data_IF_727967406758
#
_entry.id   IF_727967406758
#
_cell.length_a   1.000
_cell.length_b   1.000
_cell.length_c   1.000
_cell.angle_alpha   90.00
_cell.angle_beta   90.00
_cell.angle_gamma   90.00
#
_symmetry.space_group_name_H-M   'P 1'
#
loop_
_entity.id
_entity.type
_entity.pdbx_description
1 polymer ?
#
# COMPACT_ATOMS: atom_id res chain seq x y z
N UNK A 1 -6.28 13.31 35.07
CA UNK A 1 -7.55 14.54 33.69
C UNK A 1 -8.14 15.24 34.37
N UNK A 2 -8.57 16.34 33.74
CA UNK A 2 -8.89 17.67 33.84
C UNK A 2 -10.76 17.90 33.09
N UNK A 3 -11.04 18.27 33.82
CA UNK A 3 -12.57 18.63 33.03
C UNK A 3 -12.79 20.01 33.02
N UNK A 4 -12.70 20.87 31.88
CA UNK A 4 -12.78 22.00 31.48
C UNK A 4 -13.97 22.92 30.46
N UNK A 5 -14.52 23.53 30.62
CA UNK A 5 -15.64 24.08 30.04
C UNK A 5 -15.06 24.69 28.81
N UNK A 6 -15.21 24.21 27.22
CA UNK A 6 -14.94 25.05 26.54
C UNK A 6 -15.37 26.75 25.92
N UNK A 7 -14.25 27.08 26.18
CA UNK A 7 -14.84 28.82 26.09
C UNK A 7 -15.85 29.28 25.12
N UNK A 8 -16.70 30.11 25.75
CA UNK A 8 -17.82 29.85 24.29
C UNK A 8 -17.18 31.02 23.18
N UNK A 9 -15.88 31.72 23.12
CA UNK A 9 -15.01 32.34 21.85
C UNK A 9 -15.04 31.23 20.90
N UNK A 10 -14.33 30.39 21.77
CA UNK A 10 -13.86 29.06 20.53
C UNK A 10 -14.79 28.13 20.20
N UNK A 11 -16.10 28.32 20.65
CA UNK A 11 -17.08 27.59 20.13
C UNK A 11 -18.05 28.35 18.85
N UNK A 12 -17.83 29.36 18.96
CA UNK A 12 -18.12 30.54 17.90
C UNK A 12 -17.32 31.12 16.96
N UNK A 13 -16.11 30.38 16.70
CA UNK A 13 -15.11 30.01 15.94
C UNK A 13 -15.07 29.27 14.84
N UNK A 14 -15.49 28.43 16.01
CA UNK A 14 -15.58 26.86 15.11
C UNK A 14 -17.11 26.45 14.08
N UNK A 15 -17.71 27.64 14.98
CA UNK A 15 -18.97 27.37 14.08
C UNK A 15 -19.19 27.92 12.59
N UNK A 16 -18.26 28.89 12.60
CA UNK A 16 -18.51 30.06 11.63
C UNK A 16 -16.92 30.47 11.37
N UNK A 17 -16.28 30.19 11.23
CA UNK A 17 -14.69 30.26 10.76
C UNK A 17 -14.60 31.76 9.58
N UNK A 18 -13.93 32.78 9.58
CA UNK A 18 -13.57 33.62 9.10
C UNK A 18 -13.24 33.38 7.62
N UNK A 19 -12.65 32.38 7.57
CA UNK A 19 -11.85 32.23 6.32
C UNK A 19 -12.09 30.07 6.06
N UNK A 20 -12.30 30.16 4.86
CA UNK A 20 -12.18 28.47 4.07
C UNK A 20 -10.68 28.16 3.73
N UNK A 21 -9.93 27.36 4.60
CA UNK A 21 -8.90 26.82 4.24
C UNK A 21 -8.57 26.13 2.94
N UNK A 22 -8.24 26.78 1.71
CA UNK A 22 -8.16 26.35 0.43
C UNK A 22 -7.38 24.78 0.27
N UNK A 23 -6.43 24.41 1.42
CA UNK A 23 -5.79 23.07 1.01
C UNK A 23 -6.75 21.95 1.47
N UNK A 24 -8.24 22.68 2.55
CA UNK A 24 -8.88 21.38 2.37
C UNK A 24 -10.04 21.60 0.96
N UNK A 25 -9.91 20.55 0.46
CA UNK A 25 -10.46 20.28 -1.01
C UNK A 25 -10.92 18.93 -1.15
N UNK A 26 -12.44 18.52 -1.48
CA UNK A 26 -12.70 17.08 -2.20
C UNK A 26 -11.18 16.39 -2.41
N UNK A 27 -11.04 15.09 -2.42
CA UNK A 27 -10.23 14.14 -3.13
C UNK A 27 -11.10 13.94 -4.82
N UNK A 28 -9.65 14.27 -5.36
CA UNK A 28 -9.36 14.12 -6.71
C UNK A 28 -10.49 12.35 -7.45
N UNK A 29 -10.82 12.05 -8.24
CA UNK A 29 -11.35 11.11 -8.80
C UNK A 29 -10.42 10.15 -8.57
N UNK A 30 -10.78 8.57 -8.10
CA UNK A 30 -10.04 7.55 -7.58
C UNK A 30 -9.73 6.98 -8.94
N UNK A 31 -8.38 6.86 -9.30
CA UNK A 31 -7.97 6.64 -10.72
C UNK A 31 -7.61 4.77 -10.14
N UNK A 32 -8.03 4.23 -9.16
CA UNK A 32 -7.15 2.69 -9.08
C UNK A 32 -8.95 2.32 -8.89
N UNK A 33 -9.94 2.65 -8.95
CA UNK A 33 -11.00 1.62 -9.01
C UNK A 33 -11.07 0.74 -10.11
N UNK A 34 -10.89 -0.84 -9.90
CA UNK A 34 -10.57 -1.45 -11.34
C UNK A 34 -12.04 -1.57 -12.18
N UNK A 35 -11.90 -1.76 -13.26
CA UNK A 35 -12.60 -1.96 -14.43
C UNK A 35 -12.87 -3.09 -15.22
N UNK A 36 -10.97 -3.67 -15.12
CA UNK A 36 -11.27 -5.04 -16.14
C UNK A 36 -11.80 -5.78 -15.37
N UNK A 37 -12.39 -7.21 -15.13
CA UNK A 37 -12.58 -8.35 -14.65
C UNK A 37 -12.41 -9.55 -15.28
N UNK A 38 -11.54 -9.37 -16.57
CA UNK A 38 -11.42 -10.79 -17.32
C UNK A 38 -10.38 -11.52 -16.44
N UNK A 39 -10.98 -12.92 -16.56
CA UNK A 39 -10.19 -14.08 -16.00
C UNK A 39 -9.23 -14.68 -16.89
N UNK A 40 -7.69 -14.98 -16.48
CA UNK A 40 -6.83 -15.23 -17.02
C UNK A 40 -6.53 -16.81 -17.33
N UNK A 41 -7.20 -17.64 -16.31
CA UNK A 41 -7.65 -18.69 -15.78
C UNK A 41 -8.17 -20.07 -17.11
N UNK A 42 -9.14 -18.86 -18.10
CA UNK A 42 -9.82 -19.45 -19.14
C UNK A 42 -9.38 -19.96 -20.17
N UNK A 43 -7.82 -19.78 -20.02
CA UNK A 43 -7.24 -19.94 -21.79
C UNK A 43 -6.88 -21.35 -21.56
N UNK A 44 -6.98 -21.98 -22.53
CA UNK A 44 -7.35 -23.18 -23.35
C UNK A 44 -5.76 -24.51 -22.91
N UNK A 45 -4.88 -23.71 -23.07
CA UNK A 45 -3.32 -24.03 -23.32
C UNK A 45 -2.41 -23.85 -21.83
N UNK A 46 -3.21 -24.11 -20.58
CA UNK A 46 -2.29 -23.64 -19.22
C UNK A 46 -2.19 -25.13 -18.79
N UNK A 47 -1.21 -25.38 -18.75
CA UNK A 47 -0.39 -26.82 -17.83
C UNK A 47 -0.76 -26.32 -16.58
N UNK A 48 -1.39 -27.62 -15.91
CA UNK A 48 -1.74 -27.25 -14.58
C UNK A 48 -0.89 -27.34 -13.60
N UNK A 49 -0.68 -25.57 -12.56
CA UNK A 49 0.47 -25.64 -12.03
C UNK A 49 -0.13 -25.39 -10.48
N UNK A 50 -0.05 -27.42 -9.72
CA UNK A 50 -0.25 -27.65 -8.75
C UNK A 50 0.26 -26.57 -7.65
N UNK A 51 1.83 -26.24 -7.96
CA UNK A 51 2.74 -25.83 -7.70
C UNK A 51 3.70 -24.23 -7.69
N UNK A 52 3.86 -23.00 -7.00
CA UNK A 52 4.62 -22.27 -7.73
C UNK A 52 5.78 -22.52 -8.28
N UNK A 53 6.18 -22.09 -10.11
CA UNK A 53 7.01 -22.64 -10.62
C UNK A 53 8.25 -20.77 -10.95
N UNK A 54 9.40 -21.79 -10.44
CA UNK A 54 10.33 -20.49 -10.98
C UNK A 54 10.39 -20.28 -12.10
N UNK A 55 10.05 -19.12 -12.87
CA UNK A 55 10.13 -18.64 -14.38
C UNK A 55 10.84 -17.93 -13.86
N UNK A 56 12.16 -17.33 -13.12
CA UNK A 56 13.16 -16.35 -13.32
C UNK A 56 14.33 -16.80 -12.42
N UNK A 57 15.45 -17.25 -12.37
CA UNK A 57 16.37 -17.73 -10.98
C UNK A 57 17.52 -17.02 -11.59
N UNK A 58 17.73 -15.55 -11.64
CA UNK A 58 18.90 -14.62 -11.63
C UNK A 58 20.11 -14.57 -10.24
N UNK A 59 20.89 -13.87 -10.59
CA UNK A 59 21.94 -13.82 -9.49
C UNK A 59 21.47 -12.49 -8.27
N UNK A 60 20.81 -12.13 -9.07
CA UNK A 60 19.87 -10.59 -8.02
C UNK A 60 18.48 -10.85 -7.88
N UNK A 61 18.00 -11.57 -8.81
CA UNK A 61 16.42 -11.52 -8.66
C UNK A 61 15.59 -13.17 -9.03
N UNK A 62 15.19 -13.83 -8.26
CA UNK A 62 14.12 -14.61 -8.17
C UNK A 62 12.54 -14.49 -8.16
N UNK A 63 12.10 -15.11 -9.37
CA UNK A 63 10.68 -15.16 -9.52
C UNK A 63 9.92 -15.94 -9.29
N UNK A 64 9.23 -16.32 -8.91
CA UNK A 64 8.07 -17.70 -8.83
C UNK A 64 6.82 -17.44 -8.87
N UNK A 65 6.45 -17.45 -10.00
CA UNK A 65 4.65 -18.30 -10.44
C UNK A 65 3.90 -19.32 -10.34
N UNK A 66 2.49 -18.66 -9.71
CA UNK A 66 1.65 -19.68 -9.99
C UNK A 66 0.25 -18.95 -10.74
N UNK A 67 -0.10 -19.51 -11.42
CA UNK A 67 -1.68 -19.02 -11.59
C UNK A 67 -3.02 -19.12 -11.33
N UNK A 68 -3.91 -18.55 -10.56
CA UNK A 68 -4.76 -18.95 -9.39
C UNK A 68 -6.17 -20.03 -10.41
N UNK A 69 -6.27 -20.96 -10.26
CA UNK A 69 -7.48 -21.68 -11.01
C UNK A 69 -8.49 -21.97 -9.59
N UNK A 70 -8.09 -21.81 -8.81
CA UNK A 70 -9.20 -22.15 -7.79
C UNK A 70 -9.94 -21.42 -7.15
N UNK A 71 -9.78 -19.93 -7.14
CA UNK A 71 -11.18 -19.11 -6.76
C UNK A 71 -11.90 -18.17 -7.82
N UNK A 72 -11.30 -18.52 -9.05
CA UNK A 72 -11.80 -17.95 -9.88
C UNK A 72 -12.26 -16.26 -9.82
N UNK A 73 -11.48 -15.50 -9.20
CA UNK A 73 -11.35 -14.22 -9.00
C UNK A 73 -10.37 -13.46 -9.78
N UNK A 74 -10.83 -12.17 -10.06
CA UNK A 74 -9.92 -11.22 -10.75
C UNK A 74 -9.00 -9.99 -9.91
N UNK A 75 -7.90 -11.21 -8.93
CA UNK A 75 -7.16 -10.89 -7.68
C UNK A 75 -6.08 -11.46 -7.95
N UNK A 76 -5.20 -10.89 -8.08
CA UNK A 76 -3.42 -11.51 -8.06
C UNK A 76 -2.75 -11.09 -6.64
N UNK A 77 -2.28 -12.24 -5.85
CA UNK A 77 -1.13 -11.74 -4.79
C UNK A 77 0.16 -11.43 -5.14
N UNK A 78 0.48 -10.71 -4.78
CA UNK A 78 2.39 -10.62 -5.31
C UNK A 78 2.91 -10.20 -3.83
N UNK A 79 4.18 -11.11 -3.84
CA UNK A 79 5.18 -11.18 -2.57
C UNK A 79 6.45 -10.66 -2.81
N UNK A 80 6.80 -9.88 -1.95
CA UNK A 80 8.22 -9.14 -2.73
C UNK A 80 9.17 -9.49 -1.37
N UNK A 81 10.21 -10.07 -1.41
CA UNK A 81 11.45 -9.96 0.08
C UNK A 81 12.57 -9.55 -0.85
N UNK A 82 12.60 -8.18 -0.33
CA UNK A 82 13.76 -7.65 -0.74
C UNK A 82 14.77 -7.53 0.49
N UNK A 83 15.95 -8.08 -0.06
CA UNK A 83 17.42 -8.27 0.94
C UNK A 83 18.41 -6.96 0.51
N UNK A 84 18.67 -6.07 1.22
CA UNK A 84 19.44 -5.28 1.57
C UNK A 84 20.53 -5.49 2.67
N UNK A 85 21.71 -5.26 1.91
CA UNK A 85 22.91 -5.66 2.26
C UNK A 85 23.19 -4.63 3.06
N UNK A 86 23.81 -5.37 5.08
CA UNK A 86 24.15 -4.59 6.02
C UNK A 86 23.27 -3.49 6.77
N UNK A 87 21.88 -4.13 5.96
CA UNK A 87 20.44 -3.52 6.99
C UNK A 87 20.48 -3.79 8.47
N UNK A 88 21.10 -4.78 8.45
CA UNK A 88 20.90 -5.42 10.46
C UNK A 88 21.96 -5.83 10.73
N UNK A 89 23.51 -5.00 10.33
CA UNK A 89 24.66 -5.59 10.21
C UNK A 89 24.55 -4.95 12.51
N UNK A 90 24.34 -3.76 12.52
CA UNK A 90 24.15 -3.16 14.07
C UNK A 90 22.86 -2.44 14.38
N UNK A 91 22.37 -2.58 15.53
CA UNK A 91 21.36 -1.26 16.10
C UNK A 91 21.50 -0.02 15.44
N UNK A 92 22.47 0.64 14.51
CA UNK A 92 22.36 1.73 13.99
C UNK A 92 21.65 1.60 12.76
N UNK A 93 22.24 0.65 12.20
CA UNK A 93 21.68 0.23 10.66
C UNK A 93 20.44 -0.29 10.95
N UNK A 94 19.78 -0.95 11.79
CA UNK A 94 18.91 -1.59 12.05
C UNK A 94 17.42 -0.37 12.34
N UNK A 95 17.92 0.81 13.45
CA UNK A 95 16.93 1.84 13.31
C UNK A 95 16.87 2.80 12.19
N UNK A 96 18.22 2.68 11.70
CA UNK A 96 17.66 3.84 10.20
C UNK A 96 17.39 3.16 9.19
N UNK A 97 17.00 1.72 9.17
CA UNK A 97 16.45 1.02 7.99
C UNK A 97 15.06 1.28 8.29
N UNK A 98 14.51 1.25 9.75
CA UNK A 98 13.08 0.91 10.07
C UNK A 98 12.71 2.29 9.98
N UNK A 99 12.97 3.48 10.41
CA UNK A 99 12.57 4.83 9.90
C UNK A 99 12.83 5.16 8.36
N UNK A 100 13.90 4.46 7.38
CA UNK A 100 13.32 4.63 6.31
C UNK A 100 12.13 4.02 5.88
N UNK A 101 12.00 2.82 6.54
CA UNK A 101 10.40 2.48 5.74
C UNK A 101 9.34 3.26 6.27
N UNK A 102 9.22 3.57 7.47
CA UNK A 102 8.19 4.26 7.68
C UNK A 102 8.05 5.85 7.27
N UNK A 103 9.32 6.65 6.85
CA UNK A 103 9.43 7.58 5.95
C UNK A 103 8.92 7.24 4.59
N UNK A 104 8.79 5.93 3.96
CA UNK A 104 8.66 5.98 2.67
C UNK A 104 7.33 5.48 2.71
N UNK A 105 6.68 4.54 4.11
CA UNK A 105 5.39 4.28 4.40
C UNK A 105 4.17 5.60 4.33
N UNK A 106 5.07 6.63 5.11
CA UNK A 106 3.99 8.17 5.22
C UNK A 106 4.00 8.70 3.71
N UNK A 107 5.25 9.05 2.89
CA UNK A 107 5.02 9.37 1.66
C UNK A 107 4.27 8.68 0.82
N UNK A 108 4.63 7.51 0.62
CA UNK A 108 3.21 6.68 -0.04
C UNK A 108 1.89 6.85 0.91
N UNK A 109 1.38 6.73 1.87
CA UNK A 109 0.37 6.78 2.28
C UNK A 109 -0.87 7.72 1.44
N UNK A 110 -0.71 9.02 0.95
CA UNK A 110 -1.58 9.50 0.20
C UNK A 110 -1.88 8.93 -1.27
N UNK A 111 -1.16 8.74 -1.73
CA UNK A 111 -1.21 7.69 -3.40
C UNK A 111 -1.81 6.70 -3.32
N UNK A 112 -1.22 5.68 -1.89
CA UNK A 112 -2.14 4.28 -1.91
C UNK A 112 -3.38 4.65 -1.42
N UNK A 113 -3.93 5.57 -0.65
CA UNK A 113 -5.08 5.71 0.14
C UNK A 113 -6.15 6.21 -1.35
N UNK A 114 -6.11 6.70 -2.15
CA UNK A 114 -6.81 7.04 -3.12
C UNK A 114 -8.05 5.64 -3.90
#
# INVERSE_FOLDING_TARGET
>A
YGNEAIPPSLICLWRDPPELEPSLHLPAKNEFIPYNFSLRSESKNLVDMDLPKCILDGLKVKFWYKLDKTFNVPRANTYFLITVKDSYNSVRQCVLTELFMNLLRDELNEILYQ
#
